data_IF_664604740434
#
_entry.id   IF_664604740434
#
_cell.length_a   1.000
_cell.length_b   1.000
_cell.length_c   1.000
_cell.angle_alpha   90.00
_cell.angle_beta   90.00
_cell.angle_gamma   90.00
#
_symmetry.space_group_name_H-M   'P 1'
#
loop_
_entity.id
_entity.type
_entity.pdbx_description
1 polymer ?
#
# COMPACT_ATOMS: atom_id res chain seq x y z
N UNK A 1 6.14 -21.00 7.01
CA UNK A 1 5.69 -19.86 6.85
C UNK A 1 5.61 -18.83 7.97
N UNK A 2 5.02 -17.20 8.18
CA UNK A 2 5.35 -16.78 8.95
C UNK A 2 4.19 -16.56 9.69
N UNK A 3 3.99 -16.47 11.44
CA UNK A 3 3.23 -16.37 11.83
C UNK A 3 1.54 -15.45 11.77
N UNK A 4 1.93 -14.79 10.70
CA UNK A 4 0.70 -13.98 10.30
C UNK A 4 0.07 -14.18 9.33
N UNK A 5 -0.76 -14.16 8.81
CA UNK A 5 -1.17 -14.24 7.57
C UNK A 5 -1.20 -12.72 6.86
N UNK A 6 -0.96 -12.74 5.52
CA UNK A 6 -0.73 -11.40 4.93
C UNK A 6 -1.91 -10.80 5.05
N UNK A 7 -3.22 -11.32 4.42
CA UNK A 7 -4.69 -11.18 4.55
C UNK A 7 -4.70 -10.14 6.26
N UNK A 8 -4.64 -10.82 6.89
CA UNK A 8 -4.89 -10.01 8.43
C UNK A 8 -3.94 -9.25 8.52
N UNK A 9 -2.75 -9.17 8.25
CA UNK A 9 -1.77 -7.49 8.33
C UNK A 9 -2.09 -6.88 7.28
N UNK A 10 -2.58 -6.72 6.03
CA UNK A 10 -3.31 -6.04 5.52
C UNK A 10 -5.02 -5.13 5.87
N UNK A 11 -5.57 -6.15 6.27
CA UNK A 11 -6.47 -5.83 7.36
C UNK A 11 -6.34 -5.11 8.51
N UNK A 12 -5.39 -5.30 9.28
CA UNK A 12 -4.99 -4.37 10.40
C UNK A 12 -4.26 -3.19 10.04
N UNK A 13 -3.27 -3.14 8.77
CA UNK A 13 -3.03 -1.77 8.52
C UNK A 13 -3.80 -0.92 7.67
N UNK A 14 -4.93 -1.15 7.43
CA UNK A 14 -6.03 -0.78 6.76
C UNK A 14 -7.42 0.08 7.71
N UNK A 15 -7.41 -0.49 9.10
CA UNK A 15 -8.05 0.24 9.81
C UNK A 15 -8.02 1.22 9.81
N UNK A 16 -9.59 1.88 9.47
CA UNK A 16 -9.85 3.41 9.77
C UNK A 16 -9.61 4.39 8.60
N UNK A 17 -8.56 3.49 7.36
CA UNK A 17 -8.78 4.56 6.14
C UNK A 17 -9.84 3.90 5.13
N UNK A 18 -9.90 5.13 4.13
CA UNK A 18 -11.30 4.65 3.37
C UNK A 18 -10.41 4.93 2.26
N UNK A 19 -11.69 4.50 1.08
CA UNK A 19 -11.24 4.91 -0.62
C UNK A 19 -9.84 4.57 -1.07
N UNK A 20 -9.18 5.53 -1.86
CA UNK A 20 -8.06 5.44 -2.26
C UNK A 20 -7.05 4.90 -1.24
N UNK A 21 -7.12 5.59 -0.11
CA UNK A 21 -5.69 5.52 0.95
C UNK A 21 -6.25 3.76 1.61
N UNK A 22 -6.67 3.38 1.60
CA UNK A 22 -7.47 1.59 1.99
C UNK A 22 -6.88 1.34 0.81
N UNK A 23 -6.66 1.32 -0.72
CA UNK A 23 -6.69 0.71 -1.82
C UNK A 23 -4.66 0.86 -1.81
N UNK A 24 -4.23 2.04 -1.62
CA UNK A 24 -2.83 2.26 -2.04
C UNK A 24 -2.20 1.66 -0.75
N UNK A 25 -2.77 1.91 0.44
CA UNK A 25 -2.20 0.64 1.71
C UNK A 25 -1.90 -0.26 1.21
N UNK A 26 -3.12 -1.25 1.51
CA UNK A 26 -3.09 -2.72 1.07
C UNK A 26 -1.81 -3.09 -0.15
N UNK A 27 -2.40 -2.44 -0.94
CA UNK A 27 -1.41 -3.17 -2.54
C UNK A 27 0.31 -2.81 -2.24
N UNK A 28 0.80 -1.51 -1.37
CA UNK A 28 1.84 -1.60 -1.50
C UNK A 28 2.38 -2.14 -0.02
N UNK A 29 1.62 -2.85 0.91
CA UNK A 29 1.74 -3.91 1.86
C UNK A 29 2.42 -5.35 1.04
N UNK A 30 1.21 -5.54 0.12
CA UNK A 30 1.08 -6.81 -0.62
C UNK A 30 2.56 -7.12 -1.51
N UNK A 31 2.60 -5.85 -1.89
CA UNK A 31 3.73 -6.37 -2.93
C UNK A 31 5.14 -5.87 -2.47
N UNK A 32 5.10 -5.38 -0.89
CA UNK A 32 6.14 -5.79 -0.39
C UNK A 32 6.47 -6.71 -0.10
N UNK A 33 5.36 -7.75 0.61
CA UNK A 33 5.38 -8.87 1.42
C UNK A 33 5.88 -9.88 0.04
N UNK A 34 5.08 -9.95 -1.45
CA UNK A 34 5.39 -10.90 -2.47
C UNK A 34 6.91 -10.71 -2.90
N UNK A 35 7.57 -9.33 -2.99
CA UNK A 35 8.60 -9.88 -3.80
C UNK A 35 9.80 -10.54 -3.43
N UNK A 36 9.63 -11.26 -2.50
CA UNK A 36 11.22 -12.03 -2.21
C UNK A 36 10.43 -13.65 -2.31
N UNK A 37 9.51 -13.22 -3.29
CA UNK A 37 8.97 -14.75 -3.20
C UNK A 37 8.72 -14.93 -4.76
N UNK A 38 8.03 -14.33 -5.37
CA UNK A 38 7.69 -13.89 -6.67
C UNK A 38 8.16 -12.39 -6.92
N UNK A 39 8.31 -11.91 -8.47
CA UNK A 39 8.39 -10.51 -9.00
C UNK A 39 9.40 -9.62 -9.07
N UNK A 40 10.33 -9.89 -7.68
CA UNK A 40 11.64 -9.23 -7.72
C UNK A 40 10.94 -7.71 -7.48
N UNK A 41 12.02 -6.78 -8.44
CA UNK A 41 12.23 -6.01 -8.52
C UNK A 41 11.35 -5.23 -9.05
N UNK A 42 9.72 -6.05 -9.62
CA UNK A 42 8.61 -6.02 -9.97
C UNK A 42 7.89 -5.21 -9.35
N UNK A 43 7.72 -6.06 -8.22
CA UNK A 43 7.07 -5.96 -7.24
C UNK A 43 7.26 -4.59 -6.59
N UNK A 44 8.59 -4.77 -6.36
CA UNK A 44 9.08 -3.56 -5.58
C UNK A 44 8.68 -2.20 -6.10
N UNK A 45 9.06 -2.06 -7.57
CA UNK A 45 8.52 -0.92 -8.62
C UNK A 45 6.49 -0.65 -8.41
N UNK A 46 6.12 -2.00 -8.15
CA UNK A 46 4.55 -1.66 -7.75
C UNK A 46 4.38 -0.51 -6.57
N UNK A 47 5.39 -1.74 -5.20
CA UNK A 47 4.82 -1.36 -3.76
C UNK A 47 5.05 0.39 -4.18
N UNK A 48 6.15 1.03 -4.81
CA UNK A 48 6.78 2.39 -4.72
C UNK A 48 5.55 2.99 -5.94
N UNK A 49 4.89 3.09 -6.96
CA UNK A 49 3.79 3.39 -7.49
C UNK A 49 2.96 4.05 -6.95
N UNK A 50 1.96 2.58 -5.84
CA UNK A 50 1.26 2.65 -4.93
C UNK A 50 1.58 3.89 -3.55
N UNK A 51 3.05 4.23 -3.57
CA UNK A 51 3.38 4.69 -2.63
C UNK A 51 3.08 6.41 -3.40
N UNK A 52 3.89 6.08 -4.17
CA UNK A 52 4.13 8.11 -5.22
C UNK A 52 2.33 8.19 -5.29
N UNK A 53 1.28 7.26 -5.19
CA UNK A 53 0.06 7.47 -5.63
C UNK A 53 -0.60 8.08 -4.27
N UNK A 54 -0.49 7.43 -3.42
CA UNK A 54 -0.67 7.66 -2.04
C UNK A 54 -0.43 9.28 -1.78
N UNK A 55 0.71 9.72 -1.63
CA UNK A 55 1.22 11.41 -1.74
C UNK A 55 0.51 12.19 -2.36
N UNK A 56 0.50 11.69 -3.94
CA UNK A 56 0.00 12.49 -4.48
C UNK A 56 -1.52 13.20 -4.53
N UNK A 57 -2.38 11.85 -3.90
CA UNK A 57 -3.77 12.16 -3.67
C UNK A 57 -3.79 13.33 -2.07
N UNK A 58 -3.02 12.81 -1.35
CA UNK A 58 -2.79 13.53 -0.09
C UNK A 58 -2.61 14.96 -0.10
N UNK A 59 -1.13 14.99 -0.82
CA UNK A 59 -0.77 16.48 -1.40
C UNK A 59 -1.91 17.37 -2.17
N UNK A 60 -2.64 16.93 -2.62
CA UNK A 60 -3.52 17.41 -3.72
C UNK A 60 -5.02 18.19 -2.71
N UNK A 61 -5.32 16.95 -2.35
CA UNK A 61 -6.37 16.90 -0.94
C UNK A 61 -5.88 18.28 0.13
N UNK A 62 -4.83 18.25 0.26
CA UNK A 62 -3.94 19.46 0.90
C UNK A 62 -4.38 20.95 0.44
N UNK A 63 -3.82 20.91 -0.78
CA UNK A 63 -4.17 22.27 -1.63
C UNK A 63 -5.64 22.48 -1.81
N UNK A 64 -6.40 21.51 -2.04
CA UNK A 64 -8.15 21.83 -2.20
C UNK A 64 -8.39 22.38 -0.95
N UNK A 65 -7.94 21.87 0.42
CA UNK A 65 -8.72 22.41 1.87
C UNK A 65 -8.29 23.66 1.80
N UNK A 66 -7.05 24.42 1.59
CA UNK A 66 -7.20 26.23 1.55
C UNK A 66 -7.45 26.78 0.44
#
# INVERSE_FOLDING_TARGET
AGQIECIDAIESAVTGLSGIEAVCTANAIKYLWRWPRKGYAEDLKKAEWYIEKLISVLERDSVEKH
#
